data_IF_001738792744
#
_entry.id   IF_001738792744
#
_cell.length_a   1.000
_cell.length_b   1.000
_cell.length_c   1.000
_cell.angle_alpha   90.00
_cell.angle_beta   90.00
_cell.angle_gamma   90.00
#
_symmetry.space_group_name_H-M   'P 1'
#
loop_
_entity.id
_entity.type
_entity.pdbx_description
1 polymer ?
#
# COMPACT_ATOMS: atom_id res chain seq x y z
N UNK A 1 -14.66 -2.52 1.27
CA UNK A 1 -13.27 -2.30 -0.04
C UNK A 1 -13.76 -1.67 -1.35
N UNK A 2 -13.36 -0.18 -2.32
CA UNK A 2 -14.07 0.51 -3.63
C UNK A 2 -13.79 -0.62 -4.31
N UNK A 3 -14.28 -1.18 -5.14
CA UNK A 3 -14.02 -1.67 -6.95
C UNK A 3 -14.56 -0.89 -7.67
N UNK A 4 -14.14 -1.18 -8.76
CA UNK A 4 -14.53 -0.36 -10.27
C UNK A 4 -15.05 -1.16 -11.61
N UNK A 5 -15.73 -1.07 -12.30
CA UNK A 5 -15.98 -1.16 -13.46
C UNK A 5 -15.75 0.08 -14.53
N UNK A 6 -14.75 -0.39 -15.42
CA UNK A 6 -14.95 0.67 -16.89
C UNK A 6 -15.71 0.54 -17.64
N UNK A 7 -16.91 1.25 -18.06
CA UNK A 7 -18.39 1.03 -19.04
C UNK A 7 -18.10 2.03 -20.04
N UNK A 8 -18.95 2.38 -21.18
CA UNK A 8 -19.43 3.31 -21.83
C UNK A 8 -20.43 4.07 -20.85
N UNK A 9 -20.32 5.62 -20.88
CA UNK A 9 -20.65 6.02 -20.34
C UNK A 9 -22.51 6.04 -21.30
N UNK A 10 -22.82 6.32 -22.15
CA UNK A 10 -23.95 6.11 -23.10
C UNK A 10 -25.16 4.60 -22.75
N UNK A 11 -24.06 3.38 -22.19
CA UNK A 11 -24.91 2.32 -22.01
C UNK A 11 -25.08 2.25 -20.94
N UNK A 12 -24.39 2.84 -20.10
CA UNK A 12 -24.67 2.54 -18.49
C UNK A 12 -26.02 3.78 -18.46
N UNK A 13 -25.97 4.91 -19.11
CA UNK A 13 -27.20 5.82 -18.67
C UNK A 13 -28.44 5.31 -19.42
N UNK A 14 -28.16 4.20 -20.23
CA UNK A 14 -29.56 3.87 -20.88
C UNK A 14 -30.31 2.61 -19.84
N UNK A 15 -28.97 1.89 -19.73
CA UNK A 15 -29.54 0.84 -18.38
C UNK A 15 -30.05 1.29 -16.63
N UNK A 16 -29.68 2.44 -16.21
CA UNK A 16 -29.68 2.61 -15.42
C UNK A 16 -30.83 3.65 -14.88
N UNK A 17 -31.33 3.84 -15.89
CA UNK A 17 -32.83 4.69 -15.94
C UNK A 17 -34.02 3.46 -15.65
N UNK A 18 -33.51 1.96 -15.71
CA UNK A 18 -34.37 0.80 -15.08
C UNK A 18 -34.09 0.34 -13.70
N UNK A 19 -33.22 1.19 -12.94
CA UNK A 19 -32.50 0.73 -11.66
C UNK A 19 -31.69 -0.08 -11.64
N UNK A 20 -31.24 -0.74 -12.67
CA UNK A 20 -30.13 -1.54 -12.55
C UNK A 20 -29.09 -1.26 -13.69
N UNK A 21 -27.67 -2.07 -13.71
CA UNK A 21 -26.54 -1.91 -14.48
C UNK A 21 -26.24 -3.00 -15.05
N UNK A 22 -25.52 -3.64 -15.90
CA UNK A 22 -25.35 -5.30 -16.33
C UNK A 22 -25.85 -5.73 -17.17
N UNK A 23 -27.22 -5.91 -17.71
CA UNK A 23 -27.69 -6.45 -18.37
C UNK A 23 -26.94 -7.13 -19.18
N UNK A 24 -26.24 -6.29 -20.28
CA UNK A 24 -24.91 -6.75 -21.76
C UNK A 24 -24.14 -7.97 -20.98
N UNK A 25 -23.11 -7.36 -20.06
CA UNK A 25 -22.39 -7.89 -19.38
C UNK A 25 -22.34 -9.33 -18.78
N UNK A 26 -23.84 -9.67 -18.24
CA UNK A 26 -24.60 -11.13 -17.35
C UNK A 26 -24.63 -11.55 -18.94
N UNK A 27 -25.37 -11.19 -19.51
CA UNK A 27 -25.82 -12.13 -20.78
C UNK A 27 -24.51 -12.62 -21.46
N UNK A 28 -23.63 -11.41 -21.49
CA UNK A 28 -22.51 -12.12 -22.47
C UNK A 28 -21.12 -13.41 -21.59
N UNK A 29 -21.22 -13.23 -20.23
CA UNK A 29 -20.13 -13.59 -19.37
C UNK A 29 -20.37 -14.38 -18.06
N UNK A 30 -21.92 -13.74 -17.89
CA UNK A 30 -22.98 -14.91 -16.50
C UNK A 30 -22.06 -13.59 -15.34
N UNK A 31 -21.44 -12.79 -15.12
CA UNK A 31 -21.28 -11.85 -14.53
C UNK A 31 -20.62 -10.21 -14.49
N UNK A 32 -20.32 -9.20 -14.03
CA UNK A 32 -20.17 -7.85 -14.14
C UNK A 32 -18.46 -8.17 -13.66
N UNK A 33 -17.31 -7.90 -14.67
CA UNK A 33 -16.14 -8.27 -14.38
C UNK A 33 -15.65 -6.27 -13.78
N UNK A 34 -15.36 -6.35 -12.47
CA UNK A 34 -14.74 -4.99 -11.58
C UNK A 34 -13.02 -5.20 -11.59
N UNK A 35 -12.66 -4.31 -11.22
CA UNK A 35 -11.25 -4.07 -10.77
C UNK A 35 -11.00 -3.53 -9.17
N UNK A 36 -10.02 -3.82 -8.77
CA UNK A 36 -9.47 -2.43 -7.72
C UNK A 36 -8.86 -1.22 -8.75
N UNK A 37 -8.49 -0.16 -8.00
CA UNK A 37 -7.83 0.91 -8.51
C UNK A 37 -6.18 0.28 -9.10
N UNK A 38 -5.99 -0.58 -8.62
CA UNK A 38 -4.54 -1.34 -8.34
C UNK A 38 -4.97 -2.06 -9.51
N UNK A 39 -5.71 -2.77 -9.49
CA UNK A 39 -5.63 -3.92 -10.75
C UNK A 39 -5.94 -3.25 -12.07
N UNK A 40 -7.05 -2.22 -12.01
CA UNK A 40 -7.08 -1.48 -13.49
C UNK A 40 -6.08 -1.61 -14.69
N UNK A 41 -5.05 -1.26 -14.38
CA UNK A 41 -3.91 -1.10 -15.10
C UNK A 41 -3.17 -1.90 -16.21
N UNK A 42 -4.04 -3.35 -15.88
CA UNK A 42 -4.08 -4.28 -16.11
C UNK A 42 -5.45 -4.70 -17.47
N UNK A 43 -6.52 -4.36 -17.33
CA UNK A 43 -7.38 -4.20 -17.91
C UNK A 43 -7.37 -3.23 -19.04
N UNK A 44 -7.14 -1.31 -18.70
CA UNK A 44 -6.97 -0.57 -19.10
C UNK A 44 -6.63 -0.25 -20.63
N UNK A 45 -5.70 -1.26 -21.15
CA UNK A 45 -5.18 -1.63 -22.88
C UNK A 45 -6.17 -1.99 -23.32
N UNK A 46 -7.66 -2.46 -22.86
CA UNK A 46 -8.40 -2.93 -23.56
C UNK A 46 -9.85 -1.63 -23.83
N UNK A 47 -9.46 0.12 -23.63
CA UNK A 47 -10.78 0.93 -23.01
C UNK A 47 -9.67 1.84 -24.05
N UNK A 48 -8.26 1.60 -24.51
CA UNK A 48 -7.19 2.96 -25.55
C UNK A 48 -7.46 2.55 -26.94
N UNK A 49 -8.26 1.45 -27.00
CA UNK A 49 -8.65 1.50 -28.46
C UNK A 49 -9.49 2.28 -29.23
N UNK A 50 -10.33 2.75 -28.85
CA UNK A 50 -11.19 3.84 -29.47
C UNK A 50 -11.51 5.36 -28.70
N UNK A 51 -11.77 6.32 -28.67
CA UNK A 51 -12.10 7.90 -28.30
C UNK A 51 -13.57 7.70 -27.55
N UNK A 52 -14.08 6.56 -27.32
CA UNK A 52 -15.87 7.21 -26.60
C UNK A 52 -15.52 7.25 -25.24
N UNK A 53 -17.07 8.24 -24.60
CA UNK A 53 -16.55 8.35 -23.37
C UNK A 53 -17.00 7.18 -22.44
N UNK A 54 -15.95 6.73 -21.33
CA UNK A 54 -15.75 5.56 -20.31
C UNK A 54 -16.19 6.40 -19.55
N UNK A 55 -16.58 5.39 -18.47
CA UNK A 55 -16.90 6.25 -16.64
C UNK A 55 -16.62 4.73 -15.75
N UNK A 56 -15.95 5.35 -14.99
CA UNK A 56 -16.08 3.81 -14.07
C UNK A 56 -17.00 4.32 -12.94
N UNK A 57 -17.78 3.25 -12.70
CA UNK A 57 -18.65 2.44 -11.72
C UNK A 57 -18.31 2.29 -10.48
N UNK A 58 -18.03 3.13 -9.28
CA UNK A 58 -17.31 3.39 -8.37
C UNK A 58 -18.49 2.29 -7.25
N UNK A 59 -18.52 0.94 -6.74
CA UNK A 59 -18.94 0.67 -6.02
C UNK A 59 -18.27 -0.20 -4.59
N UNK A 60 -18.95 -0.18 -3.50
CA UNK A 60 -18.14 -0.47 -2.15
C UNK A 60 -18.52 -2.46 -1.83
N UNK A 61 -17.64 -2.93 -2.05
CA UNK A 61 -17.73 -4.10 -1.79
C UNK A 61 -18.35 -4.96 -0.93
N UNK A 62 -18.27 -4.15 0.04
CA UNK A 62 -19.57 -4.50 1.11
C UNK A 62 -20.48 -4.05 1.62
N UNK A 63 -21.25 -3.66 0.06
CA UNK A 63 -22.71 -2.65 -0.11
C UNK A 63 -23.36 -3.58 -1.22
N UNK A 64 -22.58 -4.60 -2.20
CA UNK A 64 -23.19 -5.41 -2.82
C UNK A 64 -23.60 -6.38 -2.67
N UNK A 65 -25.46 -6.61 -2.62
CA UNK A 65 -25.98 -7.15 -2.41
C UNK A 65 -25.46 -8.97 -3.41
N UNK A 66 -25.46 -8.46 -4.58
CA UNK A 66 -24.88 -9.90 -5.16
C UNK A 66 -23.80 -10.77 -4.45
N UNK A 67 -23.58 -11.65 -4.94
CA UNK A 67 -21.84 -12.41 -4.77
C UNK A 67 -20.77 -11.66 -5.36
N UNK A 68 -19.80 -11.62 -4.83
CA UNK A 68 -18.50 -11.21 -5.52
C UNK A 68 -17.69 -12.90 -5.35
N UNK A 69 -16.85 -12.80 -6.09
CA UNK A 69 -15.65 -13.42 -6.48
C UNK A 69 -14.70 -13.17 -7.23
N UNK A 70 -13.49 -13.27 -6.65
CA UNK A 70 -12.25 -13.41 -7.71
C UNK A 70 -12.05 -14.27 -8.47
N UNK A 71 -12.15 -13.63 -10.13
CA UNK A 71 -11.95 -14.74 -11.20
C UNK A 71 -10.71 -14.71 -11.85
N UNK A 72 -9.45 -15.35 -11.64
CA UNK A 72 -8.13 -15.21 -12.39
C UNK A 72 -8.30 -15.44 -13.72
N UNK A 73 -7.79 -14.24 -14.89
CA UNK A 73 -7.40 -14.53 -16.02
C UNK A 73 -6.57 -15.37 -16.58
N UNK A 74 -6.31 -15.31 -17.80
CA UNK A 74 -5.40 -16.41 -18.40
C UNK A 74 -3.66 -15.93 -18.26
N UNK A 75 -3.78 -14.89 -17.61
CA UNK A 75 -2.01 -14.35 -16.97
C UNK A 75 -2.00 -14.60 -15.26
N UNK A 76 -3.37 -15.14 -14.90
CA UNK A 76 -3.49 -15.18 -13.61
C UNK A 76 -3.95 -14.71 -12.39
N UNK A 77 -4.37 -13.26 -12.62
CA UNK A 77 -4.41 -11.87 -12.18
C UNK A 77 -5.81 -12.35 -11.65
N UNK A 78 -6.15 -11.70 -10.38
CA UNK A 78 -7.45 -11.92 -10.10
C UNK A 78 -8.42 -10.21 -9.86
N UNK A 79 -9.21 -10.85 -10.55
CA UNK A 79 -10.40 -9.85 -10.45
C UNK A 79 -11.56 -10.21 -9.74
N UNK A 80 -11.84 -8.98 -9.44
CA UNK A 80 -13.69 -9.29 -8.79
C UNK A 80 -14.54 -9.02 -9.52
N UNK A 81 -15.68 -9.84 -9.48
CA UNK A 81 -16.56 -10.92 -10.22
C UNK A 81 -17.54 -10.40 -9.33
N UNK A 82 -19.29 -9.66 -10.24
CA UNK A 82 -20.07 -9.51 -9.48
C UNK A 82 -21.14 -10.59 -10.16
N UNK A 83 -21.81 -11.55 -9.47
CA UNK A 83 -22.78 -12.05 -10.22
C UNK A 83 -24.52 -12.03 -10.13
N UNK A 84 -24.80 -10.60 -10.84
CA UNK A 84 -25.47 -10.03 -10.72
C UNK A 84 -25.81 -8.61 -11.09
N UNK A 85 -27.09 -8.11 -11.92
CA UNK A 85 -26.81 -6.71 -12.12
C UNK A 85 -26.52 -5.57 -10.70
N UNK A 86 -25.91 -4.45 -10.90
CA UNK A 86 -25.70 -3.75 -9.83
C UNK A 86 -26.70 -2.30 -9.65
N UNK A 87 -27.21 -2.32 -8.45
CA UNK A 87 -28.47 -1.56 -8.61
C UNK A 87 -28.11 -0.48 -8.22
N UNK A 88 -28.83 0.87 -8.80
CA UNK A 88 -28.63 1.94 -8.85
C UNK A 88 -28.40 2.99 -6.95
N UNK A 89 -29.09 2.85 -6.16
CA UNK A 89 -28.16 2.55 -4.64
C UNK A 89 -26.85 1.70 -4.54
N UNK A 90 -26.59 0.82 -4.98
CA UNK A 90 -25.14 0.38 -4.79
C UNK A 90 -23.83 1.43 -5.84
N UNK A 91 -24.45 2.34 -6.37
CA UNK A 91 -23.38 2.76 -7.16
C UNK A 91 -22.93 4.01 -6.28
N UNK A 92 -21.76 4.07 -5.58
CA UNK A 92 -21.30 4.97 -4.64
C UNK A 92 -21.25 7.02 -5.33
N UNK A 93 -20.83 6.37 -6.68
CA UNK A 93 -20.21 7.97 -7.88
C UNK A 93 -19.98 7.11 -9.15
N UNK A 94 -19.88 7.87 -10.32
CA UNK A 94 -19.28 7.53 -11.20
C UNK A 94 -18.22 8.39 -11.52
N UNK A 95 -17.27 7.82 -12.32
CA UNK A 95 -16.14 8.96 -12.53
C UNK A 95 -15.65 8.77 -13.81
N UNK A 96 -15.18 9.94 -14.50
CA UNK A 96 -14.63 10.18 -16.09
C UNK A 96 -13.61 9.15 -16.37
N UNK A 97 -13.09 8.36 -17.14
CA UNK A 97 -11.93 7.68 -17.96
C UNK A 97 -11.51 8.71 -18.44
N UNK A 98 -10.25 9.03 -18.70
CA UNK A 98 -9.51 9.72 -19.18
C UNK A 98 -8.36 8.87 -20.28
N UNK A 99 -8.57 9.34 -21.19
CA UNK A 99 -7.89 8.98 -22.45
C UNK A 99 -6.53 9.23 -22.36
N UNK A 100 -5.78 9.38 -21.25
CA UNK A 100 -4.35 9.44 -20.98
C UNK A 100 -3.80 8.28 -20.43
N UNK A 101 -2.59 7.76 -20.78
CA UNK A 101 -1.65 6.91 -20.58
C UNK A 101 -1.60 6.59 -18.54
N UNK A 102 -2.08 7.35 -18.16
CA UNK A 102 -1.64 7.50 -16.93
C UNK A 102 -2.81 8.01 -15.97
N UNK A 103 -4.32 8.25 -16.69
CA UNK A 103 -5.62 8.57 -16.20
C UNK A 103 -6.04 7.68 -14.87
N UNK A 104 -5.87 6.32 -14.90
CA UNK A 104 -6.41 5.26 -13.62
C UNK A 104 -5.35 5.97 -12.33
N UNK A 105 -4.35 6.85 -12.15
CA UNK A 105 -3.37 6.95 -11.28
C UNK A 105 -3.93 8.29 -10.42
N UNK A 106 -4.85 9.37 -11.16
CA UNK A 106 -5.02 10.71 -10.71
C UNK A 106 -6.43 11.05 -9.29
N UNK A 107 -6.93 9.58 -9.09
CA UNK A 107 -8.01 9.40 -8.44
C UNK A 107 -8.08 9.98 -6.92
N UNK A 108 -6.69 9.36 -6.44
CA UNK A 108 -6.50 9.67 -5.07
C UNK A 108 -5.36 9.35 -4.37
N UNK A 109 -4.44 10.44 -4.12
CA UNK A 109 -3.15 9.92 -3.70
C UNK A 109 -2.64 9.40 -2.55
N UNK A 110 -2.03 8.25 -2.37
CA UNK A 110 -1.71 7.13 -1.60
C UNK A 110 -1.40 7.78 -0.10
N UNK A 111 -2.09 7.23 1.28
CA UNK A 111 -1.38 7.93 2.41
C UNK A 111 -0.73 7.37 2.92
N UNK A 112 0.65 8.25 3.24
CA UNK A 112 1.57 7.07 3.75
C UNK A 112 1.83 7.19 5.33
N UNK A 113 2.46 5.91 5.84
CA UNK A 113 2.38 5.95 7.43
C UNK A 113 3.85 5.45 8.18
N UNK A 114 4.41 6.56 8.54
CA UNK A 114 5.93 5.47 9.14
C UNK A 114 6.04 6.17 9.68
N UNK A 115 6.03 4.69 10.83
CA UNK A 115 6.34 4.28 12.18
C UNK A 115 7.58 3.67 12.31
N UNK A 116 7.77 3.41 14.53
CA UNK A 116 9.32 2.73 14.29
C UNK A 116 8.60 1.21 14.89
N UNK A 117 7.97 1.41 15.44
CA UNK A 117 6.79 0.07 15.86
C UNK A 117 6.35 -0.75 15.29
N UNK A 118 5.89 -2.21 15.34
CA UNK A 118 4.40 -2.73 14.71
C UNK A 118 2.97 -2.54 15.56
N UNK A 119 3.63 -2.22 16.54
CA UNK A 119 2.25 -2.12 17.63
C UNK A 119 1.72 -1.00 17.18
N UNK A 120 0.82 -0.97 16.28
CA UNK A 120 0.09 0.19 16.03
C UNK A 120 -1.61 0.01 16.91
N UNK A 121 -1.88 -0.37 17.40
CA UNK A 121 -2.68 -1.03 18.10
C UNK A 121 -2.64 0.03 19.78
N UNK A 122 -1.44 0.18 20.02
CA UNK A 122 -1.30 1.13 21.20
C UNK A 122 -1.68 2.07 21.24
N UNK A 123 -2.59 2.67 22.66
CA UNK A 123 -3.36 3.84 22.80
C UNK A 123 -2.92 5.48 22.92
N UNK A 124 -1.39 5.35 22.54
CA UNK A 124 -0.22 6.57 21.84
C UNK A 124 -0.99 6.81 20.47
N UNK A 125 -1.01 5.59 19.66
CA UNK A 125 -0.95 5.79 18.02
C UNK A 125 -2.14 5.55 17.66
N UNK A 126 -3.10 4.45 18.68
CA UNK A 126 -4.78 4.06 17.71
C UNK A 126 -5.42 5.38 17.61
N UNK A 127 -5.62 6.50 18.07
CA UNK A 127 -6.65 8.10 17.84
C UNK A 127 -6.55 8.29 16.94
N UNK A 128 -4.61 8.58 15.99
CA UNK A 128 -4.48 8.82 15.25
C UNK A 128 -4.83 7.69 13.55
N UNK A 129 -4.40 6.58 13.38
CA UNK A 129 -4.17 5.14 12.88
C UNK A 129 -6.09 5.29 12.62
N UNK A 130 -6.77 5.07 13.73
CA UNK A 130 -8.40 4.39 13.47
C UNK A 130 -8.70 5.50 12.27
N UNK A 131 -8.06 6.41 12.07
CA UNK A 131 -9.23 7.48 10.46
C UNK A 131 -8.67 6.56 9.44
N UNK A 132 -7.74 6.13 9.37
CA UNK A 132 -6.88 5.58 7.44
C UNK A 132 -6.82 3.50 7.97
N UNK A 133 -7.18 3.18 9.36
CA UNK A 133 -7.48 1.75 9.11
C UNK A 133 -8.86 1.40 9.80
N UNK A 134 -9.69 0.31 9.21
CA UNK A 134 -11.43 0.15 9.19
C UNK A 134 -11.82 -1.10 9.36
N UNK A 135 -12.46 -1.57 10.17
CA UNK A 135 -12.83 -3.65 9.85
C UNK A 135 -13.03 -3.87 8.41
N UNK A 136 -13.30 -2.93 7.50
CA UNK A 136 -13.54 -3.25 5.86
C UNK A 136 -12.29 -3.55 5.20
N UNK A 137 -11.26 -2.76 5.97
CA UNK A 137 -9.60 -3.16 4.81
C UNK A 137 -9.52 -4.67 4.81
N UNK A 138 -8.74 -4.59 3.56
CA UNK A 138 -7.70 -5.82 3.52
C UNK A 138 -6.61 -5.77 3.29
N UNK A 139 -5.48 -6.48 3.96
CA UNK A 139 -4.36 -5.90 4.29
C UNK A 139 -3.08 -6.73 3.47
N UNK A 140 -2.01 -6.60 3.15
CA UNK A 140 -1.13 -6.87 2.45
C UNK A 140 0.26 -6.80 3.48
N UNK A 141 0.55 -7.79 3.60
CA UNK A 141 1.88 -7.67 4.65
C UNK A 141 3.28 -7.88 4.07
N UNK A 142 3.89 -7.89 3.50
CA UNK A 142 5.11 -7.81 2.97
C UNK A 142 6.22 -8.10 3.72
N UNK A 143 6.84 -9.51 3.63
CA UNK A 143 7.64 -9.85 4.90
C UNK A 143 8.43 -9.87 3.87
N UNK A 144 8.97 -9.13 3.82
CA UNK A 144 10.66 -8.93 2.82
C UNK A 144 11.78 -8.23 3.62
N UNK A 145 11.64 -7.83 4.67
CA UNK A 145 12.57 -7.44 5.13
C UNK A 145 13.77 -8.29 6.10
N UNK A 146 13.85 -9.63 6.32
CA UNK A 146 14.26 -10.20 6.83
C UNK A 146 15.95 -10.40 6.16
N UNK A 147 16.65 -10.57 7.29
CA UNK A 147 18.40 -10.49 6.93
C UNK A 147 18.74 -11.99 6.50
N UNK A 148 20.68 -11.76 5.71
CA UNK A 148 20.78 -12.94 5.04
C UNK A 148 20.83 -14.30 6.14
N UNK A 149 20.33 -14.33 7.16
CA UNK A 149 20.26 -15.47 8.03
C UNK A 149 19.12 -16.30 7.70
N UNK A 150 18.47 -16.15 6.66
CA UNK A 150 16.84 -16.36 6.70
C UNK A 150 17.07 -16.66 4.91
N UNK A 151 17.29 -18.09 4.78
CA UNK A 151 17.80 -18.41 3.14
C UNK A 151 16.83 -19.50 2.84
N UNK A 152 15.52 -20.33 3.63
CA UNK A 152 14.82 -21.13 3.41
C UNK A 152 13.76 -20.92 4.14
N UNK A 153 12.43 -21.34 3.10
CA UNK A 153 11.23 -21.16 3.82
C UNK A 153 11.20 -21.82 5.15
N UNK A 154 11.81 -22.46 5.59
CA UNK A 154 11.79 -22.90 7.09
C UNK A 154 12.44 -22.05 7.97
N UNK A 155 13.40 -20.63 7.67
CA UNK A 155 14.26 -19.97 8.28
C UNK A 155 12.62 -18.59 8.20
N UNK A 156 12.29 -18.59 6.67
CA UNK A 156 11.26 -17.90 6.62
C UNK A 156 9.76 -18.31 8.01
N UNK A 157 9.38 -19.15 8.16
CA UNK A 157 8.19 -19.82 8.53
C UNK A 157 8.22 -19.48 9.74
N UNK A 158 10.03 -19.92 10.64
CA UNK A 158 10.31 -19.84 12.07
C UNK A 158 9.96 -18.06 12.43
N UNK A 159 10.51 -17.24 11.44
CA UNK A 159 9.82 -15.81 11.36
C UNK A 159 8.88 -15.25 11.34
N UNK A 160 7.48 -15.82 10.18
CA UNK A 160 6.88 -14.90 9.75
C UNK A 160 4.95 -15.97 9.69
N UNK A 161 5.25 -17.46 9.94
CA UNK A 161 4.67 -18.83 9.71
C UNK A 161 3.50 -18.29 10.61
N UNK A 162 1.93 -18.07 9.72
CA UNK A 162 0.52 -18.32 10.74
C UNK A 162 1.03 -18.85 11.69
N UNK A 163 0.72 -18.68 12.99
CA UNK A 163 0.41 -19.06 14.33
C UNK A 163 1.79 -19.40 14.98
N UNK A 164 2.79 -19.31 14.47
CA UNK A 164 4.01 -19.53 14.40
C UNK A 164 5.29 -18.98 14.91
N UNK A 165 5.50 -18.05 13.46
CA UNK A 165 6.79 -17.17 13.65
C UNK A 165 6.74 -15.93 14.48
N UNK A 166 8.01 -15.78 14.83
CA UNK A 166 8.22 -14.68 15.72
C UNK A 166 7.70 -13.12 15.62
N UNK A 167 7.70 -13.10 14.65
CA UNK A 167 6.68 -11.39 14.09
C UNK A 167 5.59 -11.62 13.63
N UNK A 168 4.88 -12.75 13.18
CA UNK A 168 3.53 -13.20 12.68
C UNK A 168 2.39 -12.30 13.76
N UNK A 169 2.51 -12.07 15.21
CA UNK A 169 1.24 -11.80 15.83
C UNK A 169 1.73 -10.46 15.77
N UNK A 170 3.04 -9.45 16.03
CA UNK A 170 3.14 -8.39 16.09
C UNK A 170 2.62 -7.79 14.56
N UNK A 171 2.55 -7.99 13.26
CA UNK A 171 2.40 -7.48 12.01
C UNK A 171 0.59 -8.28 12.03
N UNK A 172 -0.08 -8.99 12.62
CA UNK A 172 -1.42 -9.50 12.25
C UNK A 172 -2.35 -9.06 13.45
N UNK A 173 -2.11 -9.33 14.68
CA UNK A 173 -2.83 -9.27 15.52
C UNK A 173 -3.40 -7.46 16.24
N UNK A 174 -2.28 -6.79 15.77
CA UNK A 174 -2.21 -5.51 15.75
C UNK A 174 -3.77 -4.92 15.09
N UNK A 175 -3.89 -5.59 13.91
CA UNK A 175 -4.82 -5.19 13.38
C UNK A 175 -6.42 -5.65 13.58
N UNK A 176 -6.75 -6.25 14.73
CA UNK A 176 -7.74 -6.67 15.36
C UNK A 176 -8.48 -6.18 16.53
N UNK A 177 -8.02 -4.76 16.67
CA UNK A 177 -8.26 -3.59 17.37
C UNK A 177 -9.04 -2.47 16.45
N UNK A 178 -8.75 -2.92 15.25
CA UNK A 178 -9.27 -1.98 14.14
C UNK A 178 -10.48 -3.05 13.35
N UNK A 179 -11.01 -3.97 14.49
CA UNK A 179 -12.30 -4.54 13.59
C UNK A 179 -11.64 -5.95 12.60
N UNK A 180 -10.66 -5.80 12.17
CA UNK A 180 -10.09 -6.99 11.10
C UNK A 180 -10.38 -8.21 11.32
N UNK A 181 -10.49 -9.31 10.73
CA UNK A 181 -10.18 -10.55 11.31
C UNK A 181 -8.86 -11.41 10.28
N UNK A 182 -8.79 -12.43 10.82
CA UNK A 182 -7.49 -13.10 10.27
C UNK A 182 -7.36 -13.29 8.97
N UNK A 183 -8.63 -13.08 8.17
CA UNK A 183 -8.71 -13.86 6.95
C UNK A 183 -9.22 -12.62 5.82
N UNK A 184 -8.26 -11.66 6.54
CA UNK A 184 -8.59 -10.11 6.06
C UNK A 184 -6.62 -10.04 5.26
N UNK A 185 -5.96 -10.43 6.64
CA UNK A 185 -4.65 -10.30 6.27
C UNK A 185 -3.91 -11.34 5.50
N UNK A 186 -3.33 -10.78 4.41
CA UNK A 186 -2.49 -11.21 3.26
C UNK A 186 -1.42 -11.54 3.49
N UNK A 187 -0.38 -12.29 4.10
CA UNK A 187 0.85 -12.26 4.29
C UNK A 187 1.73 -12.34 2.32
N UNK A 188 2.61 -11.80 1.98
CA UNK A 188 3.29 -12.20 0.91
C UNK A 188 4.87 -12.76 1.66
N UNK A 189 4.53 -14.46 1.10
CA UNK A 189 5.65 -15.40 1.32
C UNK A 189 6.80 -14.97 0.25
N UNK A 190 8.14 -15.12 0.31
CA UNK A 190 9.46 -14.50 -0.76
C UNK A 190 9.51 -16.13 -1.24
N UNK A 191 9.47 -17.57 -0.93
CA UNK A 191 9.55 -18.65 -1.19
C UNK A 191 8.69 -19.42 -1.83
N UNK A 192 7.30 -19.11 -2.02
CA UNK A 192 6.54 -19.97 -1.86
C UNK A 192 5.41 -18.95 -3.10
N UNK A 193 5.52 -17.72 -3.30
CA UNK A 193 4.31 -17.25 -3.89
C UNK A 193 5.44 -16.73 -5.47
N UNK A 194 4.69 -17.18 -6.38
CA UNK A 194 4.86 -16.77 -7.39
C UNK A 194 4.92 -15.20 -7.23
N UNK A 195 5.09 -14.25 -8.32
CA UNK A 195 4.86 -13.10 -8.53
C UNK A 195 3.44 -12.44 -9.09
N UNK A 196 2.93 -13.35 -9.37
CA UNK A 196 1.28 -12.94 -9.86
C UNK A 196 0.65 -13.01 -8.61
N UNK A 197 0.63 -14.12 -7.43
CA UNK A 197 -0.05 -14.31 -6.08
C UNK A 197 0.73 -13.22 -5.32
N UNK A 198 1.81 -12.48 -5.51
CA UNK A 198 2.16 -11.51 -4.90
C UNK A 198 1.15 -10.08 -5.45
N UNK A 199 1.98 -9.61 -7.10
CA UNK A 199 1.03 -9.07 -7.40
C UNK A 199 -0.63 -8.68 -6.99
N UNK A 200 -1.20 -9.94 -6.87
CA UNK A 200 -2.75 -10.09 -6.60
C UNK A 200 -3.23 -10.04 -5.21
N UNK A 201 -2.29 -10.30 -4.15
CA UNK A 201 -2.22 -10.04 -2.88
C UNK A 201 -2.14 -8.27 -2.87
N UNK A 202 -1.33 -7.83 -3.02
CA UNK A 202 -0.78 -5.83 -3.54
C UNK A 202 -2.10 -5.60 -3.83
N UNK A 203 -2.38 -5.75 -4.78
CA UNK A 203 -3.65 -5.26 -5.92
C UNK A 203 -5.00 -5.16 -5.07
N UNK A 204 -5.48 -6.56 -4.44
CA UNK A 204 -6.80 -6.48 -3.95
C UNK A 204 -6.66 -6.28 -2.39
N UNK A 205 -5.45 -5.65 -1.89
CA UNK A 205 -5.75 -4.80 -0.50
C UNK A 205 -6.26 -3.46 -0.73
N UNK A 206 -6.61 -3.08 0.45
CA UNK A 206 -6.52 -1.56 0.30
C UNK A 206 -5.39 -1.00 1.79
N UNK A 207 -4.22 -1.46 2.53
CA UNK A 207 -3.62 -1.79 2.97
C UNK A 207 -2.28 -2.44 2.53
N UNK A 208 -1.35 -1.78 2.54
CA UNK A 208 0.09 -2.36 2.20
C UNK A 208 1.12 -2.27 3.34
N UNK A 209 1.43 -3.43 4.34
CA UNK A 209 2.06 -2.96 5.02
C UNK A 209 3.63 -4.11 5.44
N UNK A 210 4.68 -2.81 5.39
CA UNK A 210 6.02 -3.29 4.74
C UNK A 210 6.50 -3.43 6.65
N UNK A 211 7.08 -4.47 6.89
CA UNK A 211 7.70 -4.96 8.08
C UNK A 211 9.20 -4.21 8.42
N UNK A 212 9.81 -4.36 9.93
CA UNK A 212 11.26 -3.70 10.00
C UNK A 212 12.23 -4.78 9.74
N UNK A 213 13.26 -4.62 9.67
CA UNK A 213 14.43 -5.46 9.70
C UNK A 213 15.62 -4.48 8.76
N UNK A 214 15.87 -5.28 7.62
CA UNK A 214 16.77 -4.61 6.44
C UNK A 214 16.27 -4.21 5.08
N UNK A 215 16.30 -2.73 5.37
CA UNK A 215 15.41 -2.07 4.13
C UNK A 215 16.03 -1.81 2.86
N UNK A 216 17.08 -2.33 2.62
CA UNK A 216 18.33 -2.27 1.37
C UNK A 216 17.75 -4.08 0.91
N UNK A 217 17.60 -5.33 1.36
CA UNK A 217 17.42 -6.26 1.61
C UNK A 217 15.94 -6.43 0.88
N UNK A 218 15.20 -5.67 1.46
CA UNK A 218 14.04 -5.75 1.12
C UNK A 218 13.85 -5.40 -0.33
N UNK A 219 14.26 -3.95 -0.18
CA UNK A 219 14.46 -3.43 -1.82
C UNK A 219 14.96 -4.26 -2.79
N UNK A 220 16.21 -5.02 -2.78
CA UNK A 220 16.45 -5.76 -3.36
C UNK A 220 15.37 -6.87 -3.62
N UNK A 221 14.88 -7.22 -2.78
CA UNK A 221 13.64 -8.46 -3.13
C UNK A 221 12.65 -8.10 -4.01
N UNK A 222 12.11 -6.96 -3.26
CA UNK A 222 10.71 -6.13 -4.61
C UNK A 222 11.37 -5.97 -6.10
N UNK A 223 12.65 -5.42 -6.37
CA UNK A 223 13.18 -5.50 -7.34
C UNK A 223 13.22 -6.78 -8.07
N UNK A 224 13.70 -7.88 -7.55
CA UNK A 224 13.58 -9.30 -7.66
C UNK A 224 12.47 -9.74 -8.59
N UNK A 225 11.43 -9.42 -7.62
CA UNK A 225 9.99 -9.89 -8.49
C UNK A 225 9.53 -8.98 -8.95
N UNK A 226 9.89 -7.25 -9.20
CA UNK A 226 9.99 -6.47 -10.34
C UNK A 226 8.40 -5.92 -9.93
N UNK A 227 8.19 -5.86 -8.70
CA UNK A 227 6.84 -5.21 -8.01
C UNK A 227 7.18 -3.52 -7.57
N UNK A 228 8.37 -3.09 -8.31
CA UNK A 228 8.68 -1.99 -7.93
C UNK A 228 7.79 -0.48 -8.64
N UNK A 229 7.40 -0.65 -9.73
CA UNK A 229 6.16 -0.23 -10.23
C UNK A 229 4.66 -0.39 -9.95
N UNK A 230 4.09 -1.67 -9.27
CA UNK A 230 3.23 -1.52 -8.99
C UNK A 230 3.56 -1.39 -7.19
N UNK A 231 4.01 -1.27 -6.77
CA UNK A 231 4.20 -0.24 -5.49
C UNK A 231 3.95 1.50 -5.32
N UNK A 232 4.81 1.19 -6.22
CA UNK A 232 5.12 2.78 -6.18
C UNK A 232 3.71 3.76 -6.79
N UNK A 233 2.68 2.83 -7.94
CA UNK A 233 1.63 3.38 -7.85
C UNK A 233 0.17 3.09 -7.39
N UNK A 234 1.28 2.55 -5.99
CA UNK A 234 -0.30 1.90 -5.38
C UNK A 234 -1.12 2.82 -4.73
N UNK A 235 -2.24 2.61 -5.00
CA UNK A 235 -3.25 3.43 -3.95
C UNK A 235 -4.35 2.76 -2.90
N UNK A 236 -4.32 3.39 -1.48
CA UNK A 236 -4.63 2.67 -0.81
C UNK A 236 -3.83 3.47 0.79
N UNK A 237 -3.21 2.82 1.62
CA UNK A 237 -2.71 3.19 2.92
C UNK A 237 -1.40 2.45 2.31
N UNK A 238 -0.39 2.68 2.62
CA UNK A 238 1.02 2.31 2.29
C UNK A 238 1.72 2.59 3.99
N UNK A 239 1.79 1.18 5.06
CA UNK A 239 2.23 1.79 6.03
C UNK A 239 3.62 0.85 5.87
N UNK A 240 4.49 1.38 7.10
CA UNK A 240 5.50 0.43 7.42
C UNK A 240 6.14 1.23 8.80
N UNK A 241 6.97 0.43 9.18
CA UNK A 241 7.71 0.26 10.63
C UNK A 241 9.30 0.60 10.78
N UNK A 242 9.77 1.17 10.52
CA UNK A 242 11.20 0.77 10.82
C UNK A 242 11.92 0.80 9.42
N UNK A 243 12.30 -0.14 8.75
CA UNK A 243 12.64 -0.39 7.49
C UNK A 243 11.60 -0.37 6.17
N UNK A 244 10.46 -0.64 7.10
CA UNK A 244 9.12 -0.14 6.33
C UNK A 244 8.87 0.76 5.69
N UNK A 245 9.10 1.70 6.66
CA UNK A 245 8.62 3.38 6.71
C UNK A 245 10.16 4.00 6.06
N UNK A 246 11.55 3.99 6.20
CA UNK A 246 12.76 4.32 5.44
C UNK A 246 12.49 3.93 3.61
N UNK A 247 11.96 2.70 3.51
CA UNK A 247 12.38 2.08 2.09
C UNK A 247 11.15 3.27 0.99
N UNK A 248 10.08 3.55 1.98
CA UNK A 248 8.84 4.35 0.73
C UNK A 248 9.61 5.43 0.72
N UNK A 249 10.49 5.96 0.73
CA UNK A 249 11.42 6.96 0.03
C UNK A 249 11.94 7.27 -1.37
N UNK A 250 12.53 8.13 -1.81
CA UNK A 250 13.47 7.71 -3.27
C UNK A 250 14.41 7.53 -2.74
N UNK A 251 15.52 8.03 -1.54
CA UNK A 251 16.73 7.43 -0.91
C UNK A 251 16.20 7.89 0.30
N UNK A 252 16.46 7.13 1.28
CA UNK A 252 17.00 7.13 2.79
C UNK A 252 18.23 6.87 3.04
N UNK A 253 18.84 7.39 3.74
CA UNK A 253 20.33 6.59 4.98
C UNK A 253 20.09 5.57 5.53
N UNK A 254 21.17 4.80 5.78
CA UNK A 254 21.24 4.05 6.88
C UNK A 254 22.23 4.85 8.02
N UNK A 255 21.85 4.86 9.26
CA UNK A 255 22.63 5.05 10.56
C UNK A 255 23.36 4.16 10.68
N UNK A 256 24.81 4.52 11.21
CA UNK A 256 26.01 3.36 11.74
C UNK A 256 25.28 2.44 12.72
N UNK A 257 25.08 1.17 12.60
CA UNK A 257 24.75 0.43 14.02
C UNK A 257 25.98 -0.91 13.68
N UNK A 258 25.24 -1.86 14.70
CA UNK A 258 25.95 -3.64 14.50
C UNK A 258 25.64 -3.93 12.99
N UNK A 259 24.64 -3.86 12.58
CA UNK A 259 24.09 -4.44 11.36
C UNK A 259 24.78 -3.92 10.38
N UNK A 260 24.88 -2.42 9.64
CA UNK A 260 25.53 -0.89 9.42
C UNK A 260 26.82 -0.81 9.78
N UNK A 261 28.01 -1.11 9.58
CA UNK A 261 28.97 -0.44 10.58
C UNK A 261 29.50 1.27 9.67
N UNK A 262 29.11 1.38 8.60
CA UNK A 262 29.12 2.48 8.13
C UNK A 262 27.59 3.55 7.44
N UNK A 263 27.78 4.87 7.31
CA UNK A 263 26.96 5.46 7.17
C UNK A 263 26.76 5.68 5.32
N UNK A 264 25.09 5.25 5.23
CA UNK A 264 25.16 4.43 3.94
C UNK A 264 23.55 5.70 3.28
N UNK A 265 23.85 6.17 1.88
CA UNK A 265 22.31 6.25 1.47
C UNK A 265 22.05 5.25 0.67
N UNK A 266 20.53 4.55 0.26
CA UNK A 266 20.30 3.62 -0.39
C UNK A 266 18.99 4.49 -1.38
N UNK A 267 18.79 3.58 -2.04
CA UNK A 267 17.52 3.99 -3.39
C UNK A 267 15.71 3.12 -2.80
N UNK A 268 15.08 4.09 -1.87
CA UNK A 268 13.62 3.47 -2.08
C UNK A 268 12.81 3.37 -2.91
N UNK A 269 11.27 3.39 -2.94
CA UNK A 269 10.50 2.86 -3.76
C UNK A 269 10.15 3.93 -4.55
N UNK A 270 10.35 5.52 -3.94
CA UNK A 270 10.17 6.69 -4.93
C UNK A 270 9.02 6.75 -4.56
N UNK A 271 8.32 6.81 -3.47
CA UNK A 271 6.76 7.33 -3.34
C UNK A 271 7.09 9.11 -2.70
N UNK A 272 7.82 9.03 -1.52
CA UNK A 272 8.10 9.88 -0.64
C UNK A 272 9.46 10.73 -1.09
N UNK A 273 9.47 11.88 -0.98
CA UNK A 273 10.49 12.85 -1.20
C UNK A 273 10.36 14.19 -0.53
N UNK A 274 11.71 15.08 -0.61
CA UNK A 274 11.67 16.43 -0.18
C UNK A 274 11.93 16.29 1.91
N UNK A 275 11.88 14.83 2.22
CA UNK A 275 12.31 15.47 4.21
C UNK A 275 13.21 13.98 3.64
N UNK A 276 13.47 13.48 4.96
CA UNK A 276 14.17 11.92 5.46
C UNK A 276 13.82 11.58 7.04
N UNK A 277 13.96 10.48 7.17
CA UNK A 277 13.31 10.16 8.75
C UNK A 277 14.53 9.44 9.35
N UNK A 278 14.78 9.52 10.61
CA UNK A 278 15.64 8.98 11.37
C UNK A 278 14.50 7.60 12.27
N UNK A 279 14.51 6.96 11.90
CA UNK A 279 13.98 6.00 13.18
C UNK A 279 14.89 5.26 13.98
N UNK A 280 13.48 4.73 15.45
CA UNK A 280 14.50 4.77 16.57
C UNK A 280 15.45 5.43 17.09
N UNK A 281 14.84 7.23 16.73
CA UNK A 281 15.40 7.74 17.18
C UNK A 281 15.44 7.99 18.64
N UNK A 282 16.97 8.06 19.12
CA UNK A 282 16.99 8.00 20.47
C UNK A 282 18.37 9.53 20.98
N UNK A 283 18.05 10.36 20.27
CA UNK A 283 18.94 11.42 20.16
C UNK A 283 20.66 11.42 20.60
N UNK A 284 21.17 10.38 19.72
CA UNK A 284 22.28 9.94 20.62
C UNK A 284 23.46 10.99 19.58
N UNK A 285 24.37 10.68 19.69
CA UNK A 285 25.51 11.87 19.04
C UNK A 285 25.46 10.96 17.38
N UNK A 286 25.94 9.50 16.68
CA UNK A 286 25.89 9.16 15.93
C UNK A 286 24.54 9.55 14.96
N UNK A 287 23.32 9.24 15.76
CA UNK A 287 22.22 9.46 14.92
C UNK A 287 22.14 11.23 14.33
N UNK A 288 22.15 12.04 15.49
CA UNK A 288 22.28 13.97 15.25
C UNK A 288 23.74 13.93 14.16
N UNK A 289 24.63 13.20 14.30
CA UNK A 289 26.16 13.51 12.88
C UNK A 289 25.09 12.63 11.62
N UNK A 290 24.24 11.97 11.63
CA UNK A 290 24.16 11.47 10.22
C UNK A 290 23.04 11.98 9.72
N UNK A 291 21.96 12.68 10.65
CA UNK A 291 21.24 13.88 10.44
C UNK A 291 21.84 14.74 9.51
N UNK A 292 22.91 15.46 10.33
CA UNK A 292 23.34 16.68 9.87
C UNK A 292 24.15 16.34 8.47
N UNK A 293 24.84 15.29 8.37
CA UNK A 293 24.93 14.71 7.32
C UNK A 293 23.99 14.67 6.11
N UNK A 294 23.14 14.13 6.35
CA UNK A 294 21.75 14.28 5.54
C UNK A 294 21.12 15.74 5.22
N UNK A 295 21.27 16.43 6.04
CA UNK A 295 20.91 18.20 5.88
C UNK A 295 21.91 18.70 4.72
N UNK A 296 22.96 18.49 5.51
CA UNK A 296 24.07 19.58 4.59
C UNK A 296 24.07 18.88 3.23
N UNK A 297 23.97 17.67 3.00
CA UNK A 297 24.36 16.94 1.21
C UNK A 297 23.12 16.82 0.65
N UNK A 298 22.20 17.11 1.25
CA UNK A 298 20.71 17.09 0.33
C UNK A 298 19.68 17.80 0.84
N UNK A 299 19.92 19.19 1.48
CA UNK A 299 19.09 20.25 2.08
C UNK A 299 18.18 20.00 1.78
N UNK A 300 17.38 18.81 2.79
CA UNK A 300 16.14 18.50 3.34
C UNK A 300 15.91 18.12 4.72
N UNK A 301 14.72 18.43 5.22
CA UNK A 301 14.77 18.25 6.69
C UNK A 301 14.81 16.88 7.03
N UNK A 302 14.85 16.33 8.61
CA UNK A 302 15.19 14.82 8.79
C UNK A 302 14.46 15.15 9.78
N UNK A 303 13.50 13.79 9.67
CA UNK A 303 12.27 14.26 11.22
C UNK A 303 12.54 12.72 12.15
N UNK A 304 13.43 13.07 13.28
CA UNK A 304 13.89 12.10 14.47
C UNK A 304 12.59 11.89 15.07
N UNK A 305 12.16 10.34 14.58
CA UNK A 305 11.08 9.19 15.00
C UNK A 305 11.84 8.64 16.10
N UNK A 306 11.06 8.89 17.63
CA UNK A 306 11.51 8.01 18.41
C UNK A 306 10.41 6.65 18.48
N UNK A 307 10.70 5.74 19.56
CA UNK A 307 9.98 4.40 19.70
C UNK A 307 8.52 4.10 19.30
N UNK A 308 8.08 5.31 20.45
CA UNK A 308 6.48 5.70 20.30
C UNK A 308 6.54 7.30 19.79
N UNK A 309 6.75 7.25 18.26
CA UNK A 309 6.16 8.15 17.58
C UNK A 309 5.90 7.96 15.81
N UNK A 310 5.27 8.47 15.03
CA UNK A 310 5.41 8.42 13.85
C UNK A 310 4.59 9.53 12.82
N UNK A 311 4.53 9.62 11.84
CA UNK A 311 4.72 10.44 10.50
C UNK A 311 3.32 9.85 9.52
N UNK A 312 1.88 10.41 9.53
CA UNK A 312 1.03 10.31 8.61
C UNK A 312 1.31 11.48 7.57
N UNK A 313 1.22 11.01 6.10
CA UNK A 313 1.43 11.90 5.15
C UNK A 313 0.03 11.79 4.56
N UNK A 314 -0.78 12.47 4.37
CA UNK A 314 -1.87 12.64 3.68
C UNK A 314 -2.55 13.62 3.10
N UNK A 315 -2.81 13.81 1.42
CA UNK A 315 -2.81 14.60 -0.02
C UNK A 315 -1.71 16.11 0.62
N UNK A 316 -0.59 15.49 0.66
CA UNK A 316 0.32 16.54 0.98
C UNK A 316 0.56 16.98 2.39
N UNK A 317 -0.55 16.56 3.42
CA UNK A 317 -0.38 17.20 4.62
C UNK A 317 0.56 16.48 5.59
N UNK A 318 1.89 16.68 6.13
CA UNK A 318 1.93 16.42 7.46
C UNK A 318 1.43 16.16 8.37
N UNK A 319 1.28 14.65 9.20
CA UNK A 319 1.03 14.63 10.50
C UNK A 319 1.65 14.05 11.40
N UNK A 320 2.29 15.13 12.20
CA UNK A 320 2.90 14.30 13.24
C UNK A 320 2.15 13.65 14.85
N UNK A 321 2.68 12.27 15.48
CA UNK A 321 1.84 12.31 16.16
C UNK A 321 2.88 11.40 17.22
N UNK A 322 2.31 11.00 18.60
CA UNK A 322 3.81 10.38 19.34
C UNK A 322 4.59 11.90 19.81
N UNK A 323 6.13 10.93 19.68
CA UNK A 323 7.21 11.51 19.87
C UNK A 323 8.35 11.86 19.10
N UNK A 324 8.51 13.03 18.24
CA UNK A 324 9.11 13.08 17.20
C UNK A 324 9.86 14.56 17.51
N UNK A 325 11.11 14.73 16.76
CA UNK A 325 12.34 16.02 16.39
C UNK A 325 12.39 15.99 15.29
N UNK A 326 12.37 17.47 14.98
CA UNK A 326 13.05 17.82 13.51
C UNK A 326 14.16 18.22 13.49
N UNK A 327 15.23 18.15 12.77
CA UNK A 327 15.99 18.96 12.19
C UNK A 327 15.98 19.37 10.93
N UNK A 328 15.84 20.74 10.88
CA UNK A 328 15.33 21.29 10.10
C UNK A 328 16.79 21.57 9.18
N UNK A 329 16.74 21.42 7.83
CA UNK A 329 17.76 22.58 6.63
C UNK A 329 17.89 23.90 7.32
N UNK A 330 18.83 24.35 7.05
CA UNK A 330 19.14 25.91 7.22
C UNK A 330 18.37 26.50 6.02
N UNK A 331 17.83 27.17 6.15
CA UNK A 331 17.07 28.21 4.90
C UNK A 331 17.98 28.93 4.18
N UNK A 332 18.55 28.24 3.03
CA UNK A 332 19.26 28.73 2.13
C UNK A 332 18.46 29.69 0.72
N UNK A 333 18.45 31.05 1.76
CA UNK A 333 18.13 31.84 0.95
C UNK A 333 19.53 32.76 0.97
N UNK A 334 19.97 32.22 -0.30
CA UNK A 334 21.01 32.85 -0.92
C UNK A 334 20.71 33.66 -1.95
#
# INVERSE_FOLDING_TARGET
MEIIHCCLKEAFEKEIENGTYGTSEIKAKGYIQFATWNSFRYLAPAFYKDTREYIFLVVDMDKVRNRIRFVKDHKGHAFPCVYGMIQHDEIKRCVPFIHDDKAWLNQKECVHILMNTSMIDENWCYPALKKYISAQDEVCVMAFSFFDDTKTLDDWNRQYKPGQGIWYKSNTDVFFRYGLKREQIHWVNYFTDSKIEMENKIMNSSIVFFTGGAPDLMMKRIREFKLTSLLKNYQGVMMGYSAGAMMQFDEYHITPDEDYPSFVYEKGLGCLKGFGIEPHYQASRIQKESMQLVIKEKQKDVYGIYEKGGIIIDQGNMIMFGKVDIMEAEDTKL
#
